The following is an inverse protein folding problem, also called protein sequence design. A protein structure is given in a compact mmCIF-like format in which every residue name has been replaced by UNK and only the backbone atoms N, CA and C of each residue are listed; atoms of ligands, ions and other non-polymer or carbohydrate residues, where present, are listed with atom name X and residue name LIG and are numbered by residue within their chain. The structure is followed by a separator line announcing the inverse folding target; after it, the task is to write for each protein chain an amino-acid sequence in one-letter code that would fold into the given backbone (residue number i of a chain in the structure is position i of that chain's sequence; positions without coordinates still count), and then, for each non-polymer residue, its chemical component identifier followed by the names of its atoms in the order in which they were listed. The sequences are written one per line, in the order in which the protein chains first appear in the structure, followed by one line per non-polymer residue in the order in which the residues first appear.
data_IF_231918789891
#
_entry.id   IF_231918789891
#
_cell.length_a   1.000
_cell.length_b   1.000
_cell.length_c   1.000
_cell.angle_alpha   90.00
_cell.angle_beta   90.00
_cell.angle_gamma   90.00
#
_symmetry.space_group_name_H-M   'P 1'
#
loop_
_entity.id
_entity.type
_entity.pdbx_description
1 polymer ?
#
# COMPACT_ATOMS: atom_id res chain seq x y z
N UNK A 1 -11.33 61.41 28.16
CA UNK A 1 -11.98 62.58 28.65
C UNK A 1 -13.92 62.28 28.57
N UNK A 2 -14.33 62.56 29.64
CA UNK A 2 -15.39 62.58 29.91
C UNK A 2 -16.49 63.41 29.38
N UNK A 3 -17.38 64.00 29.84
CA UNK A 3 -18.18 64.56 31.03
C UNK A 3 -19.84 63.75 31.02
N UNK A 4 -20.21 63.43 32.04
CA UNK A 4 -20.73 63.85 33.35
C UNK A 4 -22.03 63.68 34.03
N UNK A 5 -22.31 63.15 34.64
CA UNK A 5 -23.26 63.34 36.34
C UNK A 5 -24.39 64.59 36.25
N UNK A 6 -24.48 64.94 37.43
CA UNK A 6 -25.26 64.28 38.79
C UNK A 6 -26.76 64.32 38.77
N UNK A 7 -27.30 63.83 39.91
CA UNK A 7 -27.52 64.15 41.19
C UNK A 7 -27.47 63.13 42.18
N UNK A 8 -26.78 63.23 43.59
CA UNK A 8 -27.16 62.70 44.66
C UNK A 8 -28.08 63.70 45.74
N UNK A 9 -28.81 62.92 46.34
CA UNK A 9 -29.22 63.96 47.87
C UNK A 9 -29.25 62.78 48.51
N UNK A 10 -28.59 63.77 49.74
CA UNK A 10 -28.63 62.87 50.92
C UNK A 10 -28.93 62.78 52.37
N UNK A 11 -29.11 62.16 53.34
CA UNK A 11 -29.51 62.00 54.78
C UNK A 11 -30.68 62.96 55.33
N UNK A 12 -31.11 62.35 56.01
CA UNK A 12 -31.13 63.05 57.19
C UNK A 12 -31.75 61.58 58.58
N UNK A 13 -31.18 61.21 59.70
CA UNK A 13 -31.26 60.26 60.33
C UNK A 13 -32.82 60.73 61.75
N UNK A 14 -33.17 59.79 62.19
CA UNK A 14 -34.26 60.52 63.67
C UNK A 14 -34.58 59.33 64.05
N UNK A 15 -34.38 59.05 65.52
CA UNK A 15 -34.25 58.02 66.78
C UNK A 15 -35.44 57.94 67.19
N UNK A 16 -35.86 56.50 67.66
CA UNK A 16 -35.70 55.59 69.12
C UNK A 16 -37.07 56.45 69.76
N UNK A 17 -38.31 55.83 70.39
CA UNK A 17 -38.01 55.07 72.09
C UNK A 17 -38.59 53.88 72.16
N UNK A 18 -38.07 53.01 73.10
CA UNK A 18 -37.62 51.94 73.83
C UNK A 18 -39.29 51.81 74.67
N UNK A 19 -40.53 50.77 74.71
CA UNK A 19 -41.03 50.57 76.02
C UNK A 19 -40.75 49.02 76.78
N UNK A 20 -40.61 48.87 77.46
CA UNK A 20 -40.05 47.42 78.09
C UNK A 20 -41.69 47.01 79.12
N UNK A 21 -42.29 45.90 78.74
CA UNK A 21 -43.34 45.57 80.11
C UNK A 21 -43.32 43.67 80.00
N UNK A 22 -42.84 43.71 81.41
CA UNK A 22 -42.80 42.25 81.53
C UNK A 22 -43.94 41.81 81.75
N UNK A 23 -43.98 40.81 81.44
CA UNK A 23 -45.09 39.53 82.25
C UNK A 23 -44.55 38.01 81.85
N UNK A 24 -44.18 37.39 82.66
CA UNK A 24 -44.22 35.67 82.76
C UNK A 24 -44.83 35.09 83.07
N UNK A 25 -45.35 34.12 82.82
CA UNK A 25 -45.70 32.72 82.96
C UNK A 25 -46.51 32.23 81.76
N UNK A 26 -46.42 30.63 81.28
CA UNK A 26 -46.03 29.30 81.93
C UNK A 26 -45.90 28.19 81.18
N UNK A 27 -45.10 27.77 80.82
CA UNK A 27 -45.37 26.52 79.68
C UNK A 27 -46.77 26.10 79.81
N UNK A 28 -46.68 25.66 78.36
CA UNK A 28 -47.82 24.38 78.33
C UNK A 28 -47.42 23.90 76.76
N UNK A 29 -47.00 22.39 76.96
CA UNK A 29 -46.23 21.18 76.17
C UNK A 29 -47.31 21.48 74.46
N UNK A 30 -46.30 21.95 73.75
CA UNK A 30 -46.99 21.83 72.12
C UNK A 30 -47.46 20.34 72.05
N UNK A 31 -48.92 19.70 71.70
CA UNK A 31 -49.64 18.68 71.17
C UNK A 31 -49.08 18.36 69.99
N UNK A 32 -48.08 17.47 69.96
CA UNK A 32 -47.66 16.60 68.69
C UNK A 32 -48.72 16.72 67.55
N UNK A 33 -48.55 17.33 66.58
CA UNK A 33 -49.30 16.49 65.18
C UNK A 33 -48.65 15.37 65.07
N UNK A 34 -49.58 14.54 64.18
CA UNK A 34 -48.90 13.26 63.68
C UNK A 34 -47.64 13.64 63.08
N UNK A 35 -46.48 12.78 63.66
CA UNK A 35 -45.57 12.82 63.03
C UNK A 35 -45.98 11.93 61.53
N UNK A 36 -45.80 12.69 60.44
CA UNK A 36 -44.94 11.84 59.49
C UNK A 36 -43.83 11.60 59.53
N UNK A 37 -43.62 10.72 60.35
CA UNK A 37 -42.42 10.03 59.79
C UNK A 37 -42.26 9.88 58.52
N UNK A 38 -42.07 10.64 57.96
CA UNK A 38 -41.24 10.21 56.38
C UNK A 38 -39.76 9.64 56.28
N UNK A 39 -39.87 8.92 57.25
CA UNK A 39 -38.32 8.10 57.11
C UNK A 39 -37.75 7.21 56.23
N UNK A 40 -38.03 7.66 55.05
CA UNK A 40 -37.55 7.47 53.34
C UNK A 40 -36.66 8.56 52.79
N UNK A 41 -36.10 9.36 53.64
CA UNK A 41 -36.22 10.61 52.54
C UNK A 41 -34.72 10.83 52.09
N UNK A 42 -34.34 10.21 50.94
CA UNK A 42 -33.25 10.83 50.29
C UNK A 42 -32.56 12.46 50.01
N UNK A 43 -31.76 12.38 50.59
CA UNK A 43 -30.67 13.93 51.41
C UNK A 43 -31.19 13.72 52.32
N UNK A 44 -31.14 12.95 53.65
CA UNK A 44 -31.30 13.22 54.30
C UNK A 44 -30.05 12.95 55.62
N UNK A 45 -28.68 12.82 54.71
CA UNK A 45 -27.28 12.00 55.64
C UNK A 45 -27.64 11.27 56.56
N UNK A 46 -28.96 10.09 56.47
CA UNK A 46 -29.01 8.92 56.63
C UNK A 46 -29.52 8.15 55.50
N UNK A 47 -28.76 6.80 55.67
CA UNK A 47 -28.73 5.91 54.77
C UNK A 47 -30.17 4.79 55.47
N UNK A 48 -31.62 4.79 54.58
CA UNK A 48 -32.95 4.69 55.25
C UNK A 48 -32.90 3.11 54.27
N UNK A 49 -34.00 2.36 54.15
CA UNK A 49 -34.13 0.82 54.22
C UNK A 49 -34.30 1.01 52.64
N UNK A 50 -34.31 1.68 52.03
CA UNK A 50 -34.66 1.39 50.53
C UNK A 50 -33.20 2.36 49.64
N UNK A 51 -32.69 2.62 50.79
CA UNK A 51 -31.57 3.30 49.53
C UNK A 51 -29.75 2.69 50.14
N UNK A 52 -28.93 3.11 48.99
CA UNK A 52 -27.99 2.41 48.85
C UNK A 52 -26.85 3.44 49.37
N UNK A 53 -27.28 4.47 49.98
CA UNK A 53 -26.09 5.51 50.17
C UNK A 53 -26.92 7.27 50.69
N UNK A 54 -26.71 7.89 51.18
CA UNK A 54 -27.18 9.19 51.20
C UNK A 54 -26.21 9.83 52.14
N UNK A 55 -25.40 11.56 50.84
CA UNK A 55 -24.71 12.15 50.95
C UNK A 55 -24.97 13.28 51.07
N UNK A 56 -26.39 13.73 51.94
CA UNK A 56 -27.42 14.57 51.95
C UNK A 56 -27.71 15.53 50.65
N UNK A 57 -27.55 16.87 50.55
CA UNK A 57 -27.54 17.82 49.70
C UNK A 57 -26.19 17.66 48.93
N UNK A 58 -25.29 16.45 48.95
CA UNK A 58 -24.00 16.53 48.33
C UNK A 58 -24.65 15.45 46.91
N UNK A 59 -25.91 14.89 47.01
CA UNK A 59 -26.63 13.42 46.09
C UNK A 59 -26.31 14.69 44.77
N UNK A 60 -26.20 13.76 43.73
CA UNK A 60 -25.97 14.45 42.55
C UNK A 60 -25.77 13.47 41.19
N UNK A 61 -26.53 13.51 40.32
CA UNK A 61 -26.19 12.15 39.49
C UNK A 61 -25.01 11.48 38.64
N UNK A 62 -23.70 12.83 38.94
CA UNK A 62 -22.57 12.58 38.54
C UNK A 62 -21.49 12.46 40.12
N UNK A 63 -21.97 12.45 41.08
CA UNK A 63 -21.63 11.75 42.24
C UNK A 63 -21.36 10.73 42.69
N UNK A 64 -20.71 10.54 43.62
CA UNK A 64 -20.64 8.96 44.00
C UNK A 64 -21.94 8.41 44.61
N UNK A 65 -23.03 9.29 44.97
CA UNK A 65 -24.54 8.87 45.63
C UNK A 65 -25.58 9.70 44.68
N UNK A 66 -26.16 9.06 44.07
CA UNK A 66 -26.96 9.71 43.21
C UNK A 66 -28.13 10.71 43.56
N UNK A 67 -29.35 11.39 43.26
CA UNK A 67 -29.82 12.29 43.70
C UNK A 67 -31.25 11.42 43.93
N UNK A 68 -31.45 9.93 43.58
CA UNK A 68 -32.22 9.10 43.49
C UNK A 68 -31.86 7.91 45.36
N UNK A 69 -30.28 8.39 45.78
CA UNK A 69 -29.97 7.68 46.75
C UNK A 69 -29.65 6.27 46.24
N UNK A 70 -29.56 5.72 44.42
CA UNK A 70 -28.87 4.64 44.70
C UNK A 70 -27.45 5.04 44.45
N UNK A 71 -26.25 4.02 44.66
CA UNK A 71 -24.94 3.87 44.17
C UNK A 71 -24.79 4.44 42.42
N UNK A 72 -23.64 5.18 42.07
CA UNK A 72 -23.30 5.26 41.31
C UNK A 72 -22.45 4.01 40.31
N UNK A 73 -22.81 3.52 39.46
CA UNK A 73 -22.53 2.07 39.19
C UNK A 73 -22.32 2.28 37.04
N UNK A 74 -21.66 1.37 36.58
CA UNK A 74 -21.06 1.26 35.35
C UNK A 74 -22.58 0.96 34.75
N UNK A 75 -23.01 1.83 33.16
CA UNK A 75 -24.40 1.68 32.76
C UNK A 75 -25.38 1.69 33.58
N UNK A 76 -25.22 3.05 34.23
CA UNK A 76 -27.01 3.51 35.14
C UNK A 76 -27.32 4.31 34.19
N UNK A 77 -26.20 5.31 32.78
CA UNK A 77 -26.82 6.46 32.20
C UNK A 77 -25.93 7.77 32.86
N UNK A 78 -25.65 7.35 33.98
CA UNK A 78 -24.81 8.70 34.34
C UNK A 78 -23.58 8.65 34.77
N UNK A 79 -22.72 9.11 33.76
CA UNK A 79 -21.20 9.46 34.16
C UNK A 79 -20.73 9.80 35.81
N UNK A 80 -20.22 9.09 36.63
CA UNK A 80 -19.86 9.49 37.68
C UNK A 80 -18.53 9.76 38.24
N UNK A 81 -17.80 10.01 38.93
CA UNK A 81 -16.59 10.36 39.60
C UNK A 81 -15.83 9.48 39.00
N UNK A 82 -15.73 8.04 38.67
CA UNK A 82 -14.76 7.42 38.56
C UNK A 82 -14.96 7.01 37.20
N UNK A 83 -15.69 7.28 36.52
CA UNK A 83 -16.24 7.15 35.34
C UNK A 83 -16.06 7.91 34.01
N UNK A 84 -14.90 7.14 32.55
CA UNK A 84 -14.98 8.30 31.81
C UNK A 84 -16.29 8.32 30.57
N UNK A 85 -16.63 7.55 30.92
CA UNK A 85 -18.29 7.49 30.10
C UNK A 85 -19.13 6.60 30.58
N UNK A 86 -20.28 6.60 30.23
CA UNK A 86 -21.67 5.83 30.76
C UNK A 86 -22.43 5.72 29.72
N UNK A 87 -22.97 4.52 28.82
CA UNK A 87 -23.69 4.64 27.67
C UNK A 87 -25.52 4.13 28.19
N UNK A 88 -25.70 3.52 29.17
CA UNK A 88 -26.69 3.16 29.82
C UNK A 88 -26.81 1.51 30.19
N UNK A 89 -25.31 0.75 29.86
CA UNK A 89 -25.31 -0.48 29.67
C UNK A 89 -23.99 -1.08 29.99
N UNK A 90 -23.64 -2.13 30.00
CA UNK A 90 -22.37 -3.40 30.15
C UNK A 90 -21.98 -3.84 29.40
N UNK A 91 -22.59 -4.02 27.82
CA UNK A 91 -22.22 -3.97 26.13
C UNK A 91 -20.62 -3.34 26.02
N UNK A 92 -19.91 -3.91 25.55
CA UNK A 92 -18.36 -3.49 24.95
C UNK A 92 -19.10 -2.96 23.32
N UNK A 93 -18.65 -1.98 22.89
CA UNK A 93 -18.23 -1.96 21.57
C UNK A 93 -19.91 -1.04 21.24
N UNK A 94 -20.43 0.03 22.09
CA UNK A 94 -21.49 1.17 21.92
C UNK A 94 -20.86 2.08 22.54
N UNK A 95 -20.14 2.54 22.41
CA UNK A 95 -19.11 3.78 22.78
C UNK A 95 -18.62 3.90 24.30
N UNK A 96 -18.87 2.93 25.09
CA UNK A 96 -18.60 2.82 26.53
C UNK A 96 -18.12 1.42 26.80
N UNK A 97 -16.95 1.26 27.58
CA UNK A 97 -16.64 -0.11 27.91
C UNK A 97 -17.46 -0.64 28.95
N UNK A 98 -17.70 -2.03 29.05
CA UNK A 98 -18.26 -2.19 30.51
C UNK A 98 -17.09 -2.43 32.17
N UNK A 99 -16.07 -0.78 31.59
CA UNK A 99 -15.41 -0.90 32.74
C UNK A 99 -15.39 0.69 32.78
N UNK A 100 -16.54 1.09 31.75
CA UNK A 100 -16.82 2.70 32.08
C UNK A 100 -15.78 3.84 31.51
N UNK A 101 -14.64 2.76 30.57
CA UNK A 101 -13.86 3.76 29.75
C UNK A 101 -14.44 3.97 28.60
N UNK A 102 -13.46 5.17 27.89
CA UNK A 102 -14.00 5.39 26.50
C UNK A 102 -13.34 4.56 25.56
N UNK A 103 -14.50 4.56 24.23
CA UNK A 103 -14.02 3.52 23.44
C UNK A 103 -12.43 4.10 22.87
N UNK A 104 -11.48 2.94 22.42
CA UNK A 104 -10.30 3.39 22.34
C UNK A 104 -9.73 2.01 21.10
N UNK A 105 -9.23 2.74 20.19
CA UNK A 105 -8.07 1.55 19.17
C UNK A 105 -7.11 1.24 19.57
N UNK A 106 -7.09 -0.15 19.49
CA UNK A 106 -6.36 -1.45 19.95
C UNK A 106 -6.77 -1.70 20.97
N UNK A 107 -7.90 -1.90 21.87
CA UNK A 107 -8.23 -2.83 23.01
C UNK A 107 -8.93 -3.63 22.92
N UNK A 108 -8.88 -4.06 21.57
CA UNK A 108 -9.37 -5.70 21.12
C UNK A 108 -10.83 -5.88 20.64
N UNK A 109 -11.99 -4.27 20.98
CA UNK A 109 -13.20 -4.39 20.88
C UNK A 109 -13.60 -3.01 19.70
N UNK A 110 -14.45 -3.56 18.52
CA UNK A 110 -14.45 -2.57 17.78
C UNK A 110 -16.09 -1.73 18.22
N UNK A 111 -15.44 -0.57 18.56
CA UNK A 111 -16.13 0.50 18.63
C UNK A 111 -17.17 1.31 17.39
N UNK A 112 -18.12 1.98 18.08
CA UNK A 112 -19.00 2.55 16.42
C UNK A 112 -18.14 3.50 15.42
N UNK A 113 -16.97 4.17 15.99
CA UNK A 113 -16.29 4.95 15.62
C UNK A 113 -14.80 4.19 14.47
N UNK A 114 -14.95 3.05 14.77
CA UNK A 114 -13.96 2.02 14.40
C UNK A 114 -14.36 1.02 13.11
N UNK A 115 -13.76 0.58 12.25
CA UNK A 115 -13.96 -0.03 11.08
C UNK A 115 -13.46 -1.34 11.81
N UNK A 116 -12.41 -1.34 12.53
CA UNK A 116 -11.17 -2.26 12.98
C UNK A 116 -10.92 -2.23 14.58
N UNK A 117 -10.45 -3.41 14.68
CA UNK A 117 -9.73 -3.22 16.32
C UNK A 117 -9.14 -4.54 16.08
N UNK A 118 -7.85 -4.64 16.66
CA UNK A 118 -6.54 -5.50 16.89
C UNK A 118 -6.37 -5.71 17.54
N UNK A 119 -6.72 -5.16 18.69
CA UNK A 119 -5.94 -5.04 20.05
C UNK A 119 -4.44 -4.89 20.38
N UNK A 120 -4.21 -3.80 19.04
CA UNK A 120 -2.89 -3.27 19.10
C UNK A 120 -2.58 -2.15 18.99
N UNK A 121 -1.16 -1.39 18.38
CA UNK A 121 -1.25 -0.21 18.29
C UNK A 121 0.20 0.02 16.94
N UNK A 122 -0.07 -0.76 16.11
CA UNK A 122 1.04 -1.27 15.13
C UNK A 122 0.39 -1.07 13.63
N UNK A 123 0.45 0.11 13.14
CA UNK A 123 0.35 0.47 12.06
C UNK A 123 0.69 -0.36 10.92
N UNK A 124 1.78 -1.02 11.07
CA UNK A 124 2.06 -2.03 9.76
C UNK A 124 0.84 -3.16 9.14
N UNK A 125 -0.16 -3.48 10.32
CA UNK A 125 -0.78 -4.30 10.01
C UNK A 125 -2.29 -4.48 9.21
N UNK A 126 -3.43 -5.28 9.27
CA UNK A 126 -4.28 -4.80 8.36
C UNK A 126 -5.49 -3.71 9.27
N UNK A 127 -5.19 -3.59 10.45
CA UNK A 127 -5.51 -2.41 11.27
C UNK A 127 -4.90 -1.90 12.14
N UNK A 128 -4.48 -0.86 11.19
CA UNK A 128 -3.67 0.70 12.03
C UNK A 128 -4.30 0.97 13.02
N UNK A 129 -3.09 1.96 13.99
CA UNK A 129 -3.27 2.87 15.21
C UNK A 129 -4.84 3.60 14.79
N UNK A 130 -5.08 4.25 13.88
CA UNK A 130 -6.43 4.54 13.29
C UNK A 130 -7.13 3.95 13.21
N UNK A 131 -7.72 2.80 13.39
CA UNK A 131 -8.82 2.10 13.36
C UNK A 131 -9.31 2.03 12.12
N UNK A 132 -9.21 2.14 11.18
CA UNK A 132 -8.99 2.80 9.70
C UNK A 132 -8.69 1.82 8.65
N UNK A 133 -9.60 0.84 8.18
CA UNK A 133 -8.74 -0.03 7.15
C UNK A 133 -8.11 0.82 6.29
N UNK A 134 -6.49 0.21 6.10
CA UNK A 134 -5.89 1.07 4.83
C UNK A 134 -6.92 1.08 3.54
N UNK A 135 -6.36 1.71 2.78
CA UNK A 135 -7.09 2.55 1.42
C UNK A 135 -6.21 2.95 0.68
N UNK A 136 -5.96 2.37 -0.62
CA UNK A 136 -5.07 2.82 -1.69
C UNK A 136 -5.26 3.81 -2.37
N UNK A 137 -4.64 4.97 -2.59
CA UNK A 137 -5.04 5.95 -3.35
C UNK A 137 -5.65 7.16 -2.71
N UNK A 138 -4.82 7.01 -1.31
CA UNK A 138 -4.94 8.02 -0.41
C UNK A 138 -4.32 9.00 -0.02
N UNK A 139 -2.70 8.65 -0.52
CA UNK A 139 -1.56 9.40 -0.39
C UNK A 139 -1.14 9.27 1.37
N UNK A 140 -1.29 7.98 1.95
CA UNK A 140 -0.73 7.25 3.00
C UNK A 140 -0.18 5.75 3.05
N UNK A 141 0.94 5.91 2.99
CA UNK A 141 1.09 4.26 3.16
C UNK A 141 0.79 3.60 4.42
N UNK A 142 -0.16 3.35 4.84
CA UNK A 142 -0.93 2.25 5.63
C UNK A 142 -0.68 0.72 5.46
N UNK A 143 -0.49 -0.37 6.87
CA UNK A 143 -0.22 -1.13 6.99
C UNK A 143 0.65 -2.32 6.35
N UNK A 144 -0.48 -2.90 4.97
CA UNK A 144 0.55 -3.95 3.81
C UNK A 144 0.84 -2.78 2.47
N UNK A 145 0.39 -1.69 2.28
CA UNK A 145 0.65 -0.75 1.27
C UNK A 145 2.48 -0.50 1.76
N UNK A 146 2.83 -1.08 0.17
CA UNK A 146 4.41 -0.38 0.12
C UNK A 146 4.79 1.26 -0.63
N UNK A 147 3.65 1.74 -1.11
CA UNK A 147 3.21 2.58 -1.68
C UNK A 147 1.98 3.19 -1.60
N UNK A 148 1.99 4.68 -1.51
CA UNK A 148 0.45 5.10 -2.05
C UNK A 148 0.73 6.73 -2.55
N UNK A 149 0.37 6.50 -3.86
CA UNK A 149 0.34 8.04 -4.40
C UNK A 149 -0.44 8.90 -5.15
N UNK A 150 -1.81 8.61 -3.88
CA UNK A 150 -2.74 8.99 -4.13
C UNK A 150 -3.94 9.08 -5.20
N UNK A 151 -3.82 8.08 -6.02
CA UNK A 151 -4.84 7.79 -6.97
C UNK A 151 -4.85 5.87 -7.61
N UNK A 152 -5.69 5.81 -8.28
CA UNK A 152 -5.91 4.20 -8.50
C UNK A 152 -5.33 3.96 -9.96
N UNK A 153 -4.03 4.26 -10.32
CA UNK A 153 -3.73 3.97 -11.89
C UNK A 153 -2.31 3.33 -12.07
N UNK A 154 -2.46 2.06 -12.25
CA UNK A 154 -1.40 0.76 -12.16
C UNK A 154 -0.10 1.80 -13.09
N UNK A 155 -0.13 2.94 -14.21
CA UNK A 155 0.65 3.36 -15.12
C UNK A 155 1.89 4.30 -14.67
N UNK A 156 1.49 4.50 -13.00
CA UNK A 156 2.61 5.87 -12.42
C UNK A 156 3.00 4.86 -11.40
N UNK A 157 3.69 5.35 -10.53
CA UNK A 157 4.82 5.09 -9.65
C UNK A 157 3.93 3.82 -8.85
N UNK A 158 2.67 3.57 -8.58
CA UNK A 158 2.14 3.11 -7.51
C UNK A 158 1.08 2.32 -7.71
N UNK A 159 0.96 0.66 -7.88
CA UNK A 159 -0.73 0.36 -8.55
C UNK A 159 -1.90 0.46 -7.96
N UNK A 160 -2.76 0.03 -8.56
CA UNK A 160 -4.23 -0.13 -7.76
C UNK A 160 -4.43 -1.00 -6.60
N UNK A 161 -3.21 -1.76 -6.19
CA UNK A 161 -3.20 -2.41 -5.39
C UNK A 161 -1.98 -2.11 -4.41
N UNK A 162 -1.28 -1.04 -4.18
CA UNK A 162 -0.22 -0.33 -3.64
C UNK A 162 0.98 -0.90 -3.92
N UNK A 163 1.09 -1.99 -4.42
CA UNK A 163 2.68 -2.23 -4.93
C UNK A 163 3.35 -1.60 -5.83
N UNK A 164 4.64 -0.98 -5.44
CA UNK A 164 5.38 -0.95 -5.88
C UNK A 164 5.49 -0.92 -7.24
N UNK A 165 5.33 0.03 -8.60
CA UNK A 165 5.24 -0.30 -9.63
C UNK A 165 6.70 -0.87 -10.27
N UNK A 166 6.73 -2.12 -11.08
CA UNK A 166 8.13 -2.76 -11.47
C UNK A 166 8.34 -2.80 -13.03
N UNK A 167 9.30 -3.18 -13.43
CA UNK A 167 9.48 -3.60 -14.45
C UNK A 167 9.07 -5.26 -14.72
N UNK A 168 8.53 -5.27 -16.07
CA UNK A 168 7.83 -6.59 -16.11
C UNK A 168 6.24 -6.82 -15.90
N UNK A 169 5.80 -5.78 -15.03
CA UNK A 169 4.34 -5.45 -14.86
C UNK A 169 3.18 -5.69 -15.62
N UNK A 170 3.46 -5.24 -17.05
CA UNK A 170 2.70 -5.14 -18.16
C UNK A 170 2.44 -3.71 -18.35
N UNK A 171 2.87 -2.68 -17.58
CA UNK A 171 2.17 -0.94 -17.18
C UNK A 171 3.38 -0.30 -17.58
N UNK A 172 3.49 0.32 -18.59
CA UNK A 172 4.52 1.63 -19.07
C UNK A 172 4.59 2.53 -18.72
N UNK A 173 5.47 2.78 -17.83
CA UNK A 173 5.56 4.34 -16.90
C UNK A 173 6.26 4.48 -17.92
N UNK A 174 5.19 6.33 -18.55
CA UNK A 174 6.34 7.11 -19.33
C UNK A 174 7.52 7.88 -18.57
N UNK A 175 8.80 7.87 -18.83
CA UNK A 175 9.78 8.68 -18.08
C UNK A 175 10.64 7.88 -17.54
N UNK A 176 10.19 6.65 -17.06
CA UNK A 176 10.81 5.77 -16.15
C UNK A 176 11.25 4.56 -16.83
N UNK A 177 10.58 3.85 -17.80
CA UNK A 177 10.59 2.76 -18.69
C UNK A 177 10.49 3.08 -19.98
N UNK A 178 10.93 2.18 -20.87
CA UNK A 178 10.66 2.56 -22.65
C UNK A 178 9.75 1.45 -22.95
N UNK A 179 9.67 0.84 -22.71
CA UNK A 179 8.80 -0.80 -22.83
C UNK A 179 8.50 -1.24 -21.62
N UNK A 180 7.57 -2.17 -21.31
CA UNK A 180 7.14 -3.55 -20.85
C UNK A 180 5.84 -4.01 -21.25
N UNK A 181 6.34 -5.53 -21.24
CA UNK A 181 5.79 -6.63 -22.00
C UNK A 181 5.38 -7.57 -21.12
N UNK A 182 5.01 -7.26 -19.66
CA UNK A 182 5.14 -7.85 -18.11
C UNK A 182 5.34 -9.44 -18.11
N UNK A 183 6.61 -8.97 -18.20
CA UNK A 183 7.71 -9.95 -17.95
C UNK A 183 9.61 -9.51 -17.90
N UNK A 184 10.45 -10.32 -17.19
CA UNK A 184 11.39 -10.07 -17.14
C UNK A 184 12.55 -10.59 -17.90
N UNK A 185 11.89 -11.54 -18.82
CA UNK A 185 12.91 -12.49 -20.22
C UNK A 185 13.68 -10.59 -20.74
N UNK A 186 14.64 -11.25 -21.37
CA UNK A 186 15.64 -10.32 -22.05
C UNK A 186 15.58 -10.96 -23.57
N UNK A 187 14.62 -11.47 -24.06
CA UNK A 187 15.09 -12.27 -24.82
C UNK A 187 13.67 -12.33 -26.10
N UNK A 188 12.44 -11.07 -25.50
CA UNK A 188 11.71 -10.47 -26.53
C UNK A 188 11.55 -9.44 -26.48
N UNK A 189 10.52 -8.77 -26.68
CA UNK A 189 10.22 -7.12 -26.94
C UNK A 189 11.13 -6.68 -26.01
N UNK A 190 10.94 -6.53 -24.93
CA UNK A 190 11.75 -5.68 -23.90
C UNK A 190 12.86 -6.37 -23.06
N UNK A 191 13.68 -5.58 -22.62
CA UNK A 191 14.82 -6.22 -21.45
C UNK A 191 14.17 -6.21 -20.14
N UNK A 192 15.19 -6.72 -19.55
CA UNK A 192 14.51 -6.83 -18.08
C UNK A 192 15.02 -5.60 -17.31
N UNK A 193 15.49 -4.73 -18.19
CA UNK A 193 16.06 -3.01 -17.65
C UNK A 193 14.87 -2.33 -18.62
N UNK A 194 13.69 -3.03 -18.70
CA UNK A 194 12.59 -2.22 -19.19
C UNK A 194 13.47 -0.82 -20.58
N UNK A 195 14.36 -1.34 -21.12
CA UNK A 195 14.91 -0.70 -22.48
C UNK A 195 14.13 -1.76 -23.76
N UNK A 196 13.95 -1.16 -24.93
CA UNK A 196 13.60 -1.65 -25.75
C UNK A 196 14.86 -3.17 -26.45
N UNK A 197 14.45 -3.66 -26.96
CA UNK A 197 15.52 -4.89 -27.04
C UNK A 197 16.37 -4.32 -28.59
N UNK A 198 17.72 -5.01 -28.72
CA UNK A 198 18.82 -4.56 -29.32
C UNK A 198 19.36 -5.01 -30.15
N UNK A 199 19.64 -5.18 -31.91
CA UNK A 199 20.45 -6.04 -32.36
C UNK A 199 21.66 -5.52 -31.84
N UNK A 200 22.48 -6.57 -31.26
CA UNK A 200 24.28 -6.72 -30.92
C UNK A 200 24.10 -6.75 -29.30
N UNK A 201 22.99 -6.94 -29.12
CA UNK A 201 23.14 -6.26 -27.28
C UNK A 201 23.46 -8.12 -26.21
N UNK A 202 23.56 -9.02 -27.23
CA UNK A 202 24.31 -10.08 -26.53
C UNK A 202 23.10 -11.39 -26.28
N UNK A 203 21.56 -10.74 -26.53
CA UNK A 203 20.16 -11.68 -26.81
C UNK A 203 19.79 -11.99 -27.57
N UNK A 204 19.28 -12.81 -28.18
CA UNK A 204 18.89 -12.96 -29.17
C UNK A 204 17.01 -13.26 -29.25
N UNK A 205 16.82 -11.86 -29.78
CA UNK A 205 15.41 -11.59 -29.00
C UNK A 205 14.09 -12.09 -30.13
N UNK A 206 13.07 -13.33 -29.67
CA UNK A 206 12.37 -13.66 -30.78
C UNK A 206 11.58 -12.84 -31.47
N UNK A 207 11.46 -12.64 -32.79
CA UNK A 207 10.55 -12.16 -33.64
C UNK A 207 10.99 -10.61 -33.58
N UNK A 208 12.20 -10.45 -32.83
CA UNK A 208 12.91 -9.02 -33.37
C UNK A 208 14.16 -9.06 -34.12
N UNK A 209 15.23 -10.10 -34.30
CA UNK A 209 16.14 -10.62 -34.53
C UNK A 209 15.98 -12.43 -34.88
N UNK A 210 16.76 -12.23 -35.94
CA UNK A 210 17.14 -13.77 -36.58
C UNK A 210 18.61 -14.42 -35.87
N UNK A 211 19.31 -13.37 -35.09
CA UNK A 211 21.09 -13.81 -34.52
C UNK A 211 21.54 -12.62 -33.32
N UNK A 212 22.25 -12.92 -32.28
CA UNK A 212 23.13 -11.62 -32.20
C UNK A 212 24.03 -12.55 -31.50
N UNK A 213 25.21 -11.71 -31.83
CA UNK A 213 26.68 -11.88 -31.68
C UNK A 213 27.43 -10.77 -30.74
N UNK A 214 26.54 -9.73 -29.82
CA UNK A 214 26.99 -8.56 -29.37
C UNK A 214 27.94 -7.74 -30.23
N UNK A 215 28.19 -8.06 -31.32
CA UNK A 215 29.32 -7.04 -31.73
C UNK A 215 28.06 -6.43 -33.41
N UNK A 216 28.55 -5.27 -34.23
CA UNK A 216 28.13 -4.72 -35.46
C UNK A 216 29.23 -5.47 -36.18
N UNK A 217 29.68 -5.96 -36.30
CA UNK A 217 30.20 -6.91 -37.78
C UNK A 217 29.35 -6.86 -38.81
N UNK A 218 29.82 -7.05 -40.47
CA UNK A 218 28.88 -7.76 -41.00
C UNK A 218 29.88 -8.53 -42.02
N UNK A 219 30.72 -9.40 -41.08
CA UNK A 219 31.69 -10.50 -42.01
C UNK A 219 31.69 -11.54 -41.00
N UNK A 220 30.77 -11.98 -40.12
CA UNK A 220 30.87 -13.13 -39.45
C UNK A 220 29.53 -13.78 -39.22
N UNK A 221 29.18 -14.53 -38.26
CA UNK A 221 27.99 -14.99 -38.57
C UNK A 221 26.51 -14.64 -38.73
N UNK A 222 26.71 -13.33 -37.70
CA UNK A 222 25.59 -12.72 -37.52
C UNK A 222 26.04 -10.89 -38.12
N UNK A 223 24.95 -11.12 -38.94
CA UNK A 223 25.33 -9.53 -39.88
C UNK A 223 24.88 -8.27 -38.99
N UNK A 224 25.23 -7.06 -39.48
CA UNK A 224 24.53 -6.09 -37.83
C UNK A 224 23.56 -5.50 -38.16
N UNK A 225 22.29 -5.69 -39.06
CA UNK A 225 21.15 -5.72 -39.31
C UNK A 225 20.72 -7.07 -38.77
N UNK A 226 21.20 -7.88 -37.72
CA UNK A 226 20.51 -9.10 -36.87
C UNK A 226 19.95 -10.25 -38.15
N UNK A 227 20.67 -10.50 -38.73
CA UNK A 227 20.34 -11.32 -40.06
C UNK A 227 21.26 -12.37 -39.90
N UNK A 228 21.09 -13.54 -40.10
CA UNK A 228 22.38 -14.33 -40.37
C UNK A 228 22.95 -14.08 -41.56
N UNK A 229 24.22 -14.46 -41.52
CA UNK A 229 24.80 -14.59 -43.01
C UNK A 229 24.81 -15.63 -43.91
N UNK A 230 24.63 -15.31 -45.65
CA UNK A 230 24.26 -16.33 -46.29
C UNK A 230 25.48 -16.38 -47.49
N UNK A 231 25.69 -17.42 -47.54
CA UNK A 231 26.66 -17.94 -49.15
C UNK A 231 25.90 -17.36 -49.98
N UNK A 232 27.03 -16.70 -51.17
CA UNK A 232 26.49 -15.99 -52.54
C UNK A 232 26.05 -14.88 -52.31
N UNK A 233 26.03 -13.68 -51.14
CA UNK A 233 25.83 -12.60 -51.17
C UNK A 233 26.67 -12.03 -51.03
N UNK A 234 27.75 -11.64 -51.80
CA UNK A 234 29.27 -11.30 -52.21
C UNK A 234 30.28 -10.40 -50.71
N UNK A 235 29.67 -11.37 -49.34
CA UNK A 235 30.65 -11.23 -48.37
C UNK A 235 31.09 -12.33 -47.66
N UNK A 236 32.31 -12.30 -47.71
CA UNK A 236 32.86 -13.95 -46.62
C UNK A 236 32.69 -13.66 -45.62
N UNK A 237 32.38 -14.45 -44.80
CA UNK A 237 31.67 -14.51 -43.39
C UNK A 237 32.32 -15.27 -42.67
N UNK A 238 33.06 -14.83 -41.78
CA UNK A 238 34.21 -15.49 -41.10
C UNK A 238 33.45 -16.44 -40.25
N UNK A 239 33.75 -17.90 -40.33
CA UNK A 239 33.39 -19.10 -39.57
C UNK A 239 31.72 -19.65 -40.19
N UNK A 240 31.28 -18.65 -41.46
CA UNK A 240 29.86 -19.42 -41.74
C UNK A 240 30.96 -20.31 -43.51
N UNK A 241 31.68 -19.79 -44.16
CA UNK A 241 32.07 -19.66 -45.22
C UNK A 241 33.60 -19.73 -45.40
N UNK A 242 34.17 -20.31 -46.69
CA UNK A 242 35.54 -20.03 -46.55
C UNK A 242 35.49 -19.22 -48.07
N UNK A 243 34.96 -18.81 -48.97
CA UNK A 243 34.82 -18.09 -49.85
C UNK A 243 33.35 -17.21 -50.44
N UNK A 244 32.97 -16.65 -51.09
CA UNK A 244 32.00 -16.27 -51.70
C UNK A 244 32.19 -15.00 -52.67
N UNK A 245 31.40 -15.61 -53.85
CA UNK A 245 31.78 -15.26 -55.41
C UNK A 245 30.48 -14.45 -55.59
N UNK A 246 29.57 -13.98 -55.01
CA UNK A 246 28.24 -13.32 -55.42
C UNK A 246 27.39 -13.86 -56.38
N UNK A 247 27.69 -15.41 -56.92
CA UNK A 247 26.85 -15.74 -57.68
C UNK A 247 26.54 -17.76 -57.53
N UNK A 248 25.28 -17.82 -57.91
CA UNK A 248 25.08 -19.66 -58.03
C UNK A 248 25.59 -20.69 -58.92
N UNK A 249 27.05 -20.55 -59.23
CA UNK A 249 27.83 -21.00 -60.07
C UNK A 249 28.55 -22.07 -59.16
N UNK A 250 28.81 -23.50 -59.62
CA UNK A 250 29.68 -24.20 -58.91
C UNK A 250 30.61 -24.45 -59.94
N UNK A 251 31.18 -23.65 -61.09
CA UNK A 251 32.58 -23.45 -61.86
C UNK A 251 33.01 -22.67 -62.11
N UNK A 252 33.22 -21.97 -61.01
CA UNK A 252 34.51 -21.03 -60.66
C UNK A 252 34.87 -21.08 -59.06
N UNK A 253 35.81 -20.29 -59.26
CA UNK A 253 36.48 -20.68 -57.62
C UNK A 253 35.87 -20.55 -56.34
N UNK A 254 34.47 -19.91 -56.25
CA UNK A 254 33.78 -20.66 -55.33
C UNK A 254 32.49 -21.61 -55.67
N UNK A 255 31.98 -22.27 -54.60
CA UNK A 255 31.34 -23.27 -55.08
C UNK A 255 29.73 -23.20 -54.99
N UNK A 256 28.38 -23.27 -54.75
CA UNK A 256 27.15 -22.85 -54.04
C UNK A 256 26.91 -23.38 -52.60
N UNK A 257 28.24 -24.24 -52.12
CA UNK A 257 28.27 -24.73 -51.17
C UNK A 257 29.07 -23.84 -50.22
N UNK A 258 29.83 -22.23 -50.69
CA UNK A 258 30.72 -21.33 -50.76
C UNK A 258 32.38 -22.52 -49.76
N UNK A 259 32.34 -23.20 -49.95
CA UNK A 259 33.71 -23.88 -50.49
C UNK A 259 34.78 -23.66 -51.86
N UNK A 260 35.83 -23.33 -51.21
CA UNK A 260 36.63 -23.37 -52.31
C UNK A 260 36.71 -24.71 -53.34
N UNK A 261 36.46 -23.72 -54.53
CA UNK A 261 36.82 -25.08 -55.80
C UNK A 261 37.63 -25.62 -55.79
N UNK A 262 38.07 -27.18 -55.98
CA UNK A 262 38.70 -28.25 -55.47
C UNK A 262 38.82 -29.44 -56.40
N UNK A 263 39.72 -29.70 -56.80
CA UNK A 263 40.03 -31.61 -57.41
C UNK A 263 39.28 -32.50 -56.76
N UNK A 264 38.48 -32.97 -57.29
CA UNK A 264 37.95 -34.02 -57.18
C UNK A 264 36.11 -33.74 -55.95
N UNK A 265 36.14 -32.28 -56.56
CA UNK A 265 34.59 -31.85 -55.43
C UNK A 265 33.16 -32.41 -56.81
N UNK A 266 33.31 -33.12 -57.41
CA UNK A 266 31.82 -33.73 -58.35
C UNK A 266 31.75 -32.36 -59.54
N UNK A 267 32.54 -31.07 -59.79
CA UNK A 267 32.43 -29.69 -60.49
C UNK A 267 33.59 -29.92 -61.43
N UNK A 268 33.28 -29.78 -62.38
CA UNK A 268 34.29 -29.60 -63.78
C UNK A 268 34.83 -27.60 -63.57
N UNK A 269 35.85 -27.59 -63.32
CA UNK A 269 36.07 -25.93 -62.80
C UNK A 269 37.27 -25.61 -64.02
N UNK A 270 37.18 -24.02 -64.17
CA UNK A 270 38.15 -23.39 -65.50
C UNK A 270 39.85 -23.70 -65.11
N UNK A 271 39.92 -24.93 -65.70
CA UNK A 271 41.55 -25.40 -65.70
C UNK A 271 41.40 -26.73 -65.65
N UNK A 272 40.34 -27.34 -65.08
CA UNK A 272 40.31 -28.37 -64.81
C UNK A 272 39.70 -29.48 -66.23
N UNK A 273 40.45 -31.01 -67.00
CA UNK A 273 39.97 -31.13 -67.95
C UNK A 273 39.00 -32.13 -67.69
N UNK A 274 38.63 -32.71 -66.33
CA UNK A 274 37.87 -33.99 -65.98
C UNK A 274 37.44 -33.37 -64.11
N UNK A 275 36.53 -34.32 -63.94
CA UNK A 275 36.33 -34.22 -61.99
C UNK A 275 35.30 -35.50 -62.07
N UNK A 276 35.86 -36.19 -61.31
CA UNK A 276 34.99 -37.64 -61.08
C UNK A 276 34.51 -37.59 -59.34
N UNK A 277 34.44 -36.84 -58.65
CA UNK A 277 34.06 -36.47 -57.06
C UNK A 277 35.07 -36.92 -56.53
N UNK A 278 35.94 -37.30 -56.80
CA UNK A 278 36.73 -38.01 -55.56
C UNK A 278 38.74 -37.63 -55.77
N UNK A 279 39.53 -37.39 -55.34
CA UNK A 279 40.91 -37.72 -55.31
C UNK A 279 41.73 -38.64 -55.97
N UNK A 280 41.33 -39.94 -56.06
CA UNK A 280 41.92 -40.95 -56.50
C UNK A 280 42.62 -40.87 -58.20
N UNK A 281 43.36 -41.30 -58.00
CA UNK A 281 43.98 -41.74 -59.40
C UNK A 281 43.39 -42.79 -60.02
N UNK A 282 43.42 -43.05 -61.49
CA UNK A 282 42.90 -44.33 -62.21
C UNK A 282 41.77 -44.98 -62.26
N UNK A 283 40.83 -43.83 -62.04
CA UNK A 283 39.59 -44.34 -61.61
C UNK A 283 38.55 -42.99 -62.74
N UNK A 284 38.63 -42.53 -63.52
CA UNK A 284 38.73 -42.11 -64.27
C UNK A 284 39.07 -40.32 -64.71
N UNK A 285 39.77 -39.85 -63.47
CA UNK A 285 40.35 -38.40 -63.54
C UNK A 285 41.42 -38.56 -62.62
N UNK A 286 42.31 -38.10 -62.42
CA UNK A 286 43.46 -37.94 -61.43
C UNK A 286 43.46 -36.90 -60.51
N UNK A 287 44.24 -37.22 -59.59
CA UNK A 287 43.95 -36.12 -58.42
C UNK A 287 45.12 -34.56 -58.62
N UNK A 288 44.70 -34.51 -59.74
CA UNK A 288 44.95 -33.23 -60.42
C UNK A 288 44.32 -32.72 -61.45
N UNK A 289 43.13 -33.06 -61.80
CA UNK A 289 41.82 -33.22 -62.83
C UNK A 289 42.44 -33.27 -64.05
N UNK A 290 43.50 -33.84 -64.30
CA UNK A 290 44.06 -34.28 -65.84
C UNK A 290 43.05 -35.40 -65.97
N UNK A 291 42.93 -36.24 -67.51
CA UNK A 291 42.66 -37.35 -67.75
C UNK A 291 43.65 -38.49 -67.71
N UNK A 292 43.48 -39.26 -67.06
CA UNK A 292 44.05 -40.70 -66.64
C UNK A 292 43.77 -41.82 -67.09
#
# INVERSE_FOLDING_TARGET
MPPSHPLASTVLLSSSPRKLVWLLALSSCFVGGPDTLDEDLCGNELIDADEECDEGAANADAASCKSDCTLQVCGDGHIGPQESCDDGNLLDGDGCSSSCTLASCGNAVVDPDEECDDGNDDDTDACPSSCRHPVCGDKQTQGAEECDDGNLNDADDCTTTCQKATCGDGYIRIGLEQCDDGNLDSSDECTAECKPAKCGDGFVQTGVEECDDANPSQTDACLSDCTAAVCGDGLVNVGVEECDDANDSNTDECTNACELAACGDGFVQQGEECDDANAIDDDGCTSTCTIG
#
